data_IF_985582954412
#
_entry.id   IF_985582954412
#
_cell.length_a   1.000
_cell.length_b   1.000
_cell.length_c   1.000
_cell.angle_alpha   90.00
_cell.angle_beta   90.00
_cell.angle_gamma   90.00
#
_symmetry.space_group_name_H-M   'P 1'
#
loop_
_entity.id
_entity.type
_entity.pdbx_description
1 polymer ?
#
# COMPACT_ATOMS: atom_id res chain seq x y z
N UNK A 1 28.83 -39.47 -21.17
CA UNK A 1 27.31 -38.85 -21.03
C UNK A 1 27.47 -38.47 -19.80
N UNK A 2 26.59 -37.59 -19.61
CA UNK A 2 25.71 -37.34 -18.40
C UNK A 2 26.90 -36.05 -17.61
N UNK A 3 26.17 -34.63 -17.87
CA UNK A 3 26.59 -33.70 -17.18
C UNK A 3 25.29 -33.63 -16.21
N UNK A 4 26.00 -33.92 -14.88
CA UNK A 4 25.29 -33.56 -13.52
C UNK A 4 24.55 -32.49 -13.36
N UNK A 5 23.05 -32.53 -13.69
CA UNK A 5 22.61 -31.32 -13.45
C UNK A 5 21.89 -31.05 -12.22
N UNK A 6 22.61 -29.99 -11.92
CA UNK A 6 22.97 -29.07 -10.55
C UNK A 6 21.14 -29.29 -9.89
N UNK A 7 20.80 -29.37 -8.47
CA UNK A 7 19.43 -29.84 -7.69
C UNK A 7 18.75 -28.53 -7.92
N UNK A 8 17.60 -28.53 -8.98
CA UNK A 8 16.95 -27.76 -8.56
C UNK A 8 16.45 -27.34 -6.73
N UNK A 9 16.55 -25.63 -6.77
CA UNK A 9 16.98 -25.74 -5.50
C UNK A 9 15.37 -25.21 -4.79
N UNK A 10 15.85 -25.91 -3.57
CA UNK A 10 15.05 -26.53 -1.89
C UNK A 10 14.56 -24.91 -1.14
N UNK A 11 14.82 -24.05 -2.00
CA UNK A 11 13.93 -22.80 -1.06
C UNK A 11 13.90 -21.87 -1.50
N UNK A 12 12.57 -22.33 -2.42
CA UNK A 12 11.56 -21.10 -2.19
C UNK A 12 10.16 -21.32 -1.34
N UNK A 13 9.86 -20.44 -1.32
CA UNK A 13 8.64 -19.92 -0.57
C UNK A 13 7.19 -20.69 -1.54
N UNK A 14 6.33 -21.65 -0.76
CA UNK A 14 5.07 -21.77 -1.91
C UNK A 14 4.55 -20.72 -1.65
N UNK A 15 3.75 -20.46 -3.04
CA UNK A 15 2.74 -19.63 -3.02
C UNK A 15 1.63 -19.81 -3.99
N UNK A 16 0.25 -19.54 -3.42
CA UNK A 16 -0.79 -19.64 -3.94
C UNK A 16 -1.88 -18.22 -4.00
N UNK A 17 -2.45 -18.27 -4.71
CA UNK A 17 -3.17 -19.04 -6.41
C UNK A 17 -2.24 -18.94 -6.98
N UNK A 18 -1.85 -20.06 -8.05
CA UNK A 18 -1.28 -19.86 -9.44
C UNK A 18 -1.47 -19.18 -9.99
N UNK A 19 -3.03 -18.99 -10.13
CA UNK A 19 -3.82 -18.52 -11.33
C UNK A 19 -3.79 -17.44 -11.65
N UNK A 20 -2.89 -16.24 -10.35
CA UNK A 20 -2.36 -14.95 -10.73
C UNK A 20 -1.39 -14.89 -11.82
N UNK A 21 -0.98 -15.75 -12.37
CA UNK A 21 0.43 -15.82 -13.39
C UNK A 21 -0.11 -16.10 -14.64
N UNK A 22 -1.88 -17.00 -14.68
CA UNK A 22 -2.30 -16.74 -16.03
C UNK A 22 -3.19 -15.35 -16.68
N UNK A 23 -3.22 -14.26 -15.91
CA UNK A 23 -3.32 -12.70 -16.86
C UNK A 23 -2.31 -12.31 -17.35
N UNK A 24 -2.74 -12.36 -18.76
CA UNK A 24 -1.78 -11.92 -19.70
C UNK A 24 -1.91 -10.31 -19.87
N UNK A 25 -2.20 -9.26 -19.05
CA UNK A 25 -2.48 -7.63 -18.42
C UNK A 25 -2.37 -7.43 -17.61
N UNK A 26 -2.00 -6.38 -16.69
CA UNK A 26 -1.38 -6.11 -15.32
C UNK A 26 -3.00 -5.75 -15.42
N UNK A 27 -3.60 -5.74 -13.91
CA UNK A 27 -4.99 -5.27 -13.39
C UNK A 27 -5.11 -3.71 -13.28
N UNK A 28 -5.71 -3.08 -14.62
CA UNK A 28 -5.77 -1.78 -14.32
C UNK A 28 -7.55 -1.09 -13.99
N UNK A 29 -7.41 0.04 -13.44
CA UNK A 29 -8.79 0.82 -12.90
C UNK A 29 -9.88 0.02 -12.50
N UNK A 30 -9.62 -1.19 -11.43
CA UNK A 30 -10.86 -2.17 -10.73
C UNK A 30 -11.14 -1.24 -9.91
N UNK A 31 -10.70 -0.62 -8.92
CA UNK A 31 -11.64 0.67 -8.57
C UNK A 31 -11.43 1.72 -8.63
N UNK A 32 -12.44 2.96 -8.79
CA UNK A 32 -12.30 4.00 -8.25
C UNK A 32 -12.69 4.40 -7.64
N UNK A 33 -12.06 6.22 -7.84
CA UNK A 33 -12.39 7.11 -6.46
C UNK A 33 -13.87 6.95 -6.03
N UNK A 34 -14.68 6.90 -7.42
CA UNK A 34 -16.39 7.19 -7.03
C UNK A 34 -16.77 5.57 -6.36
N UNK A 35 -16.10 4.71 -5.88
CA UNK A 35 -16.48 3.40 -5.82
C UNK A 35 -15.38 2.68 -5.17
N UNK A 36 -14.49 2.84 -4.54
CA UNK A 36 -13.37 2.34 -4.16
C UNK A 36 -13.66 1.42 -2.91
N UNK A 37 -12.28 0.15 -3.24
CA UNK A 37 -12.98 -1.30 -2.38
C UNK A 37 -12.61 -0.69 -0.68
N UNK A 38 -13.15 -1.17 0.20
CA UNK A 38 -13.02 -0.96 1.48
C UNK A 38 -12.21 -2.54 2.25
N UNK A 39 -11.45 -2.61 2.10
CA UNK A 39 -9.83 -3.17 2.23
C UNK A 39 -9.59 -3.04 4.20
N UNK A 40 -9.28 -3.81 4.59
CA UNK A 40 -8.70 -3.83 6.01
C UNK A 40 -7.64 -3.87 6.22
N UNK A 41 -6.96 -3.33 7.04
CA UNK A 41 -5.57 -3.29 7.59
C UNK A 41 -4.99 -4.53 8.78
N UNK A 42 -3.84 -4.96 8.23
CA UNK A 42 -3.71 -6.65 8.73
C UNK A 42 -2.77 -6.27 10.36
N UNK A 43 -1.91 -5.52 9.47
CA UNK A 43 -0.83 -4.65 10.80
C UNK A 43 0.00 -3.73 10.08
N UNK A 44 0.36 -2.57 11.08
CA UNK A 44 1.08 -2.27 10.83
C UNK A 44 2.29 -1.88 11.83
N UNK A 45 3.68 -2.04 10.90
CA UNK A 45 4.75 -2.09 12.08
C UNK A 45 5.88 -1.01 11.39
N UNK A 46 6.37 0.11 12.39
CA UNK A 46 7.63 0.69 12.21
C UNK A 46 8.76 -0.22 12.18
N UNK A 47 9.47 -0.02 10.66
CA UNK A 47 10.75 -0.37 9.72
C UNK A 47 11.92 0.37 10.62
N UNK A 48 11.74 1.50 10.81
CA UNK A 48 12.88 2.17 11.03
C UNK A 48 13.17 2.26 12.65
N UNK A 49 14.79 2.09 13.02
CA UNK A 49 15.18 2.82 14.22
C UNK A 49 14.86 4.42 14.78
N UNK A 50 15.18 3.88 16.26
CA UNK A 50 14.83 5.18 16.96
C UNK A 50 15.79 6.12 16.71
N UNK A 51 16.67 6.06 16.21
CA UNK A 51 17.42 7.70 15.32
C UNK A 51 17.47 7.85 14.20
N UNK A 52 16.22 6.99 13.52
CA UNK A 52 15.62 7.91 12.24
C UNK A 52 15.36 9.30 12.06
N UNK A 53 15.55 10.13 11.03
CA UNK A 53 15.19 11.52 11.26
C UNK A 53 13.18 11.47 10.80
N UNK A 54 12.33 10.39 11.01
CA UNK A 54 11.09 10.39 10.40
C UNK A 54 10.83 8.42 10.57
N UNK A 55 9.29 8.40 10.87
CA UNK A 55 8.48 6.65 10.79
C UNK A 55 8.73 7.01 9.46
N UNK A 56 8.67 5.62 9.17
CA UNK A 56 8.15 4.95 8.00
C UNK A 56 7.97 3.63 8.42
N UNK A 57 6.52 3.13 8.24
CA UNK A 57 5.77 1.99 8.25
C UNK A 57 5.97 1.15 7.54
N UNK A 58 5.46 -0.30 7.99
CA UNK A 58 4.83 -1.57 6.94
C UNK A 58 3.56 -1.39 6.95
N UNK A 59 3.26 -1.48 6.06
CA UNK A 59 1.27 -1.89 6.55
C UNK A 59 0.73 -2.42 5.64
N UNK A 60 0.07 -3.73 6.09
CA UNK A 60 -0.17 -4.67 5.48
C UNK A 60 -1.75 -4.93 5.46
N UNK A 61 -2.56 -4.69 3.96
CA UNK A 61 -4.03 -4.33 3.69
C UNK A 61 -3.99 -5.72 3.05
N UNK A 62 -5.74 -6.54 3.79
CA UNK A 62 -6.34 -7.32 3.44
C UNK A 62 -7.27 -6.67 2.23
N UNK A 63 -6.97 -7.53 0.74
CA UNK A 63 -7.68 -6.58 -0.33
C UNK A 63 -9.10 -7.82 -0.55
N UNK A 64 -8.17 -9.32 0.23
CA UNK A 64 -9.46 -10.55 0.03
C UNK A 64 -9.40 -10.89 -1.08
N UNK A 65 -8.32 -10.61 -2.54
CA UNK A 65 -8.05 -11.32 -3.61
C UNK A 65 -9.31 -10.23 -4.53
N UNK A 66 -10.10 -9.15 -3.91
CA UNK A 66 -10.84 -8.23 -4.74
C UNK A 66 -9.78 -7.62 -5.48
N UNK A 67 -8.69 -7.04 -5.48
CA UNK A 67 -7.95 -6.00 -5.75
C UNK A 67 -6.60 -6.86 -6.05
N UNK A 68 -6.68 -7.63 -7.21
CA UNK A 68 -4.92 -7.80 -7.55
C UNK A 68 -4.36 -6.68 -8.32
N UNK A 69 -2.55 -6.86 -8.05
CA UNK A 69 -1.87 -6.04 -8.71
C UNK A 69 -1.10 -6.93 -9.33
N UNK A 70 0.38 -6.34 -10.16
CA UNK A 70 1.12 -6.00 -10.90
C UNK A 70 2.23 -6.01 -9.80
N UNK A 71 3.71 -7.01 -9.43
CA UNK A 71 4.62 -5.72 -9.31
C UNK A 71 5.21 -4.89 -9.67
N UNK A 72 5.14 -3.24 -9.04
CA UNK A 72 5.19 -1.83 -9.82
C UNK A 72 4.46 -1.53 -9.96
N UNK A 73 3.02 -1.76 -9.21
CA UNK A 73 1.67 -0.79 -9.73
C UNK A 73 1.87 -0.12 -7.92
N UNK A 74 0.84 0.40 -7.84
CA UNK A 74 0.32 1.60 -6.71
C UNK A 74 -1.17 1.44 -6.53
N UNK A 75 -1.38 1.20 -5.11
CA UNK A 75 -2.71 1.97 -4.78
C UNK A 75 -2.63 3.33 -4.16
N UNK A 76 -4.48 3.44 -4.63
CA UNK A 76 -4.79 4.69 -4.34
C UNK A 76 -5.45 4.57 -3.01
N UNK A 77 -4.99 5.30 -2.05
CA UNK A 77 -5.74 5.56 -0.67
C UNK A 77 -6.44 6.69 -0.49
N UNK A 78 -7.87 6.53 0.02
CA UNK A 78 -8.26 7.60 0.18
C UNK A 78 -8.34 7.76 2.06
N UNK A 79 -8.16 8.86 2.68
CA UNK A 79 -7.98 8.53 3.54
C UNK A 79 -9.45 8.60 4.80
N UNK A 80 -9.93 8.61 5.30
CA UNK A 80 -11.63 9.33 5.86
C UNK A 80 -11.34 10.44 6.19
N UNK A 81 -12.72 11.39 6.05
CA UNK A 81 -13.01 12.94 6.28
C UNK A 81 -12.84 13.33 4.95
N UNK A 82 -13.45 14.68 5.19
CA UNK A 82 -13.50 15.84 4.59
C UNK A 82 -11.88 16.20 3.87
N UNK A 83 -11.84 16.83 2.51
CA UNK A 83 -11.50 17.72 2.27
C UNK A 83 -11.00 19.28 2.47
N UNK A 84 -10.22 19.57 3.36
CA UNK A 84 -9.95 21.09 4.24
C UNK A 84 -10.34 22.27 2.92
N UNK A 85 -9.83 21.67 1.51
CA UNK A 85 -9.88 23.06 0.29
C UNK A 85 -11.51 22.45 -0.34
N UNK A 86 -12.38 21.31 -0.17
CA UNK A 86 -13.64 21.37 -0.90
C UNK A 86 -14.65 20.24 0.16
N UNK A 87 -15.11 21.39 1.22
CA UNK A 87 -15.99 21.17 2.39
C UNK A 87 -17.25 20.35 1.66
N UNK A 88 -17.69 18.56 2.34
CA UNK A 88 -18.38 17.79 2.11
C UNK A 88 -17.92 17.12 0.66
N UNK A 89 -16.75 17.36 0.17
CA UNK A 89 -15.89 16.51 -0.74
C UNK A 89 -15.42 15.30 0.19
N UNK A 90 -15.41 14.05 -0.49
CA UNK A 90 -14.22 13.13 0.08
C UNK A 90 -12.88 13.55 0.09
N UNK A 91 -11.52 13.12 0.77
CA UNK A 91 -10.46 13.83 0.86
C UNK A 91 -9.90 13.06 -0.17
N UNK A 92 -8.61 13.51 -1.19
CA UNK A 92 -8.27 13.18 -2.38
C UNK A 92 -7.39 11.69 -2.76
N UNK A 93 -7.31 11.16 -3.46
CA UNK A 93 -6.71 10.16 -3.53
C UNK A 93 -4.93 9.97 -3.69
N UNK A 94 -4.51 9.88 -2.38
CA UNK A 94 -3.04 9.49 -2.22
C UNK A 94 -2.63 8.27 -3.11
N UNK A 95 -1.21 8.30 -4.23
CA UNK A 95 -0.94 6.91 -4.30
C UNK A 95 0.60 6.56 -3.62
N UNK A 96 0.25 5.27 -3.58
CA UNK A 96 1.48 4.83 -2.51
C UNK A 96 1.72 3.41 -3.52
N UNK A 97 3.34 3.40 -3.77
CA UNK A 97 3.93 2.11 -4.16
C UNK A 97 3.75 0.85 -3.91
N UNK A 98 2.87 -0.54 -3.84
CA UNK A 98 3.01 -1.60 -3.73
C UNK A 98 4.28 -2.37 -3.67
N UNK A 99 4.63 -2.55 -2.05
CA UNK A 99 5.87 -2.97 -1.73
C UNK A 99 5.72 -4.27 -1.44
N UNK A 100 5.21 -5.14 -1.82
CA UNK A 100 4.35 -6.86 -1.85
C UNK A 100 4.54 -7.02 -3.10
N UNK A 101 4.77 -8.79 -3.30
CA UNK A 101 4.56 -9.47 -4.80
C UNK A 101 3.11 -9.24 -4.62
N UNK A 102 2.69 -9.93 -5.62
CA UNK A 102 1.28 -10.41 -5.98
C UNK A 102 0.68 -11.21 -5.15
N UNK A 103 1.58 -12.10 -4.93
CA UNK A 103 0.80 -12.86 -3.85
C UNK A 103 0.67 -12.23 -2.60
N UNK A 104 0.73 -11.12 -1.95
CA UNK A 104 1.41 -10.19 -0.54
C UNK A 104 2.23 -11.01 0.40
N UNK A 105 2.65 -10.77 1.81
CA UNK A 105 3.51 -10.82 2.49
C UNK A 105 2.64 -12.37 3.28
N UNK A 106 1.71 -12.54 2.95
CA UNK A 106 1.46 -13.85 3.46
C UNK A 106 0.87 -14.87 2.39
N UNK A 107 1.78 -14.94 1.41
CA UNK A 107 1.94 -15.68 0.11
C UNK A 107 0.59 -16.38 -0.52
N UNK A 108 -0.64 -16.08 0.19
CA UNK A 108 -1.85 -16.03 -0.68
C UNK A 108 -2.57 -15.62 -1.51
N UNK A 109 -2.42 -14.46 -2.23
CA UNK A 109 -2.84 -13.67 -2.91
C UNK A 109 -3.76 -12.66 -2.56
N UNK A 110 -3.84 -12.53 -1.06
CA UNK A 110 -5.15 -12.07 -0.53
C UNK A 110 -4.52 -10.33 0.17
N UNK A 111 -3.37 -10.27 0.27
CA UNK A 111 -2.93 -9.06 1.13
C UNK A 111 -2.08 -8.09 0.15
N UNK A 112 -1.85 -7.12 0.46
CA UNK A 112 -1.03 -6.09 -0.54
C UNK A 112 -0.27 -4.93 0.80
N UNK A 113 1.23 -4.82 0.54
CA UNK A 113 2.13 -4.23 1.80
C UNK A 113 2.81 -2.82 1.20
N UNK A 114 2.56 -1.99 1.56
CA UNK A 114 2.85 -0.26 1.64
C UNK A 114 4.03 -0.10 2.52
N UNK A 115 4.82 0.50 1.69
CA UNK A 115 5.93 1.39 2.32
C UNK A 115 5.59 2.68 2.62
N UNK A 116 5.22 3.37 4.16
CA UNK A 116 4.78 4.61 4.43
C UNK A 116 5.70 5.31 5.38
N UNK A 117 5.98 6.43 4.55
CA UNK A 117 6.91 7.63 5.17
C UNK A 117 5.86 8.50 5.80
N UNK A 118 5.71 8.46 7.16
CA UNK A 118 4.70 9.72 8.23
C UNK A 118 5.16 11.52 7.29
N UNK A 119 4.50 11.94 6.61
CA UNK A 119 4.85 13.27 6.36
C UNK A 119 4.57 14.29 8.11
N UNK A 120 5.67 14.19 8.84
CA UNK A 120 5.45 15.54 9.75
C UNK A 120 6.30 17.21 8.95
N UNK A 121 5.37 17.89 9.20
CA UNK A 121 5.75 19.52 8.70
C UNK A 121 6.52 19.95 10.39
N UNK A 122 7.84 20.04 10.32
CA UNK A 122 8.22 21.00 11.19
C UNK A 122 8.97 22.65 10.77
N UNK A 123 8.82 23.27 11.64
CA UNK A 123 8.59 24.29 11.24
C UNK A 123 10.45 24.56 11.12
N UNK A 124 10.94 25.15 9.79
CA UNK A 124 12.15 25.46 10.25
C UNK A 124 12.73 26.53 10.56
N UNK A 125 12.38 27.72 11.16
CA UNK A 125 12.88 28.58 11.78
C UNK A 125 12.87 27.78 13.59
N UNK A 126 12.51 26.96 13.79
CA UNK A 126 11.60 26.69 15.57
C UNK A 126 12.10 25.51 15.58
N UNK A 127 11.94 24.80 14.45
CA UNK A 127 12.30 23.14 14.71
C UNK A 127 10.89 22.48 15.31
N UNK A 128 10.09 23.28 15.45
CA UNK A 128 8.57 22.99 16.09
C UNK A 128 7.78 21.93 15.40
N UNK A 129 6.87 20.63 15.67
CA UNK A 129 5.93 20.23 14.79
C UNK A 129 5.01 21.04 15.02
N UNK A 130 4.62 21.19 13.23
CA UNK A 130 2.74 21.66 13.19
C UNK A 130 1.83 20.49 12.96
N UNK A 131 0.90 20.46 14.43
CA UNK A 131 -0.05 19.22 13.81
C UNK A 131 -1.02 19.72 12.74
N UNK A 132 -0.86 21.01 12.35
CA UNK A 132 -2.32 21.59 11.30
C UNK A 132 -1.43 20.95 9.99
N UNK A 133 -0.20 21.42 9.88
CA UNK A 133 0.59 21.29 8.30
C UNK A 133 0.68 19.37 8.74
N UNK A 134 0.34 18.31 9.06
CA UNK A 134 1.31 17.02 8.59
C UNK A 134 -0.06 16.47 7.86
N UNK A 135 0.42 15.48 6.84
CA UNK A 135 0.37 14.81 5.75
C UNK A 135 -1.28 13.81 6.47
N UNK A 136 -2.22 13.87 5.86
CA UNK A 136 -3.50 13.59 6.42
C UNK A 136 -3.28 12.23 5.72
N UNK A 137 -2.80 11.70 5.08
CA UNK A 137 -3.24 10.44 4.14
C UNK A 137 -1.88 9.24 4.84
N UNK A 138 -1.01 10.12 4.94
CA UNK A 138 0.33 9.52 5.83
C UNK A 138 -0.05 8.91 7.08
N UNK A 139 -0.51 10.10 7.80
CA UNK A 139 -0.73 9.55 9.22
C UNK A 139 -1.82 8.77 9.67
N UNK A 140 -2.82 9.21 9.02
CA UNK A 140 -3.50 7.98 8.93
C UNK A 140 -2.97 6.00 8.56
N UNK A 141 -2.22 6.32 7.84
CA UNK A 141 -1.80 4.91 7.28
C UNK A 141 -0.84 4.26 8.66
N UNK A 142 0.05 5.20 9.03
CA UNK A 142 0.45 4.82 9.97
C UNK A 142 0.34 4.67 11.48
N UNK A 143 -0.97 5.66 11.91
CA UNK A 143 -1.75 5.54 12.90
C UNK A 143 -2.71 4.08 13.16
N UNK A 144 -3.03 3.54 11.56
CA UNK A 144 -3.85 2.48 11.68
C UNK A 144 -3.79 1.31 12.23
N UNK A 145 -4.84 0.47 13.18
CA UNK A 145 -4.91 -0.56 13.81
C UNK A 145 -5.39 -2.01 12.68
N UNK A 146 -4.74 -3.11 13.24
CA UNK A 146 -4.84 -4.09 12.79
C UNK A 146 -6.72 -4.04 12.89
N UNK A 147 -7.60 -4.56 12.07
CA UNK A 147 -8.91 -4.57 12.01
C UNK A 147 -9.63 -3.35 11.27
N UNK A 148 -8.81 -2.13 11.18
CA UNK A 148 -9.46 -0.81 10.87
C UNK A 148 -9.33 -1.11 9.15
N UNK A 149 -10.71 -0.25 8.75
CA UNK A 149 -11.30 0.23 7.05
C UNK A 149 -10.57 0.92 6.56
N UNK A 150 -10.18 0.46 5.41
CA UNK A 150 -9.34 1.82 4.52
C UNK A 150 -9.91 1.75 2.87
N UNK A 151 -10.36 2.89 2.35
CA UNK A 151 -10.66 3.06 1.24
C UNK A 151 -9.45 2.71 0.11
N UNK A 152 -9.81 1.62 -0.86
CA UNK A 152 -8.24 1.66 -1.82
C UNK A 152 -8.88 2.01 -3.66
N UNK A 153 -7.89 2.01 -3.97
CA UNK A 153 -8.32 2.42 -5.50
C UNK A 153 -7.84 1.51 -6.09
N UNK A 154 -7.72 0.92 -7.16
CA UNK A 154 -6.37 -0.10 -8.27
C UNK A 154 -6.03 1.12 -8.50
N UNK A 155 -4.52 0.57 -9.18
CA UNK A 155 -3.85 1.34 -10.27
C UNK A 155 -4.61 2.40 -11.59
N UNK A 156 -4.36 3.55 -11.35
CA UNK A 156 -4.97 4.65 -12.22
C UNK A 156 -3.95 5.00 -13.23
N UNK A 157 -3.91 4.38 -14.92
CA UNK A 157 -2.79 4.55 -15.27
C UNK A 157 -2.57 6.59 -15.20
N UNK A 158 -1.38 7.21 -14.97
CA UNK A 158 -1.24 8.31 -15.42
C UNK A 158 -2.08 9.05 -16.15
N UNK A 159 -3.13 9.73 -16.36
CA UNK A 159 -3.41 10.77 -17.21
C UNK A 159 -2.48 11.84 -17.84
N UNK A 160 -2.00 11.02 -18.97
CA UNK A 160 -1.05 11.82 -19.86
C UNK A 160 -1.50 13.45 -19.63
N UNK A 161 -0.98 14.59 -19.24
CA UNK A 161 -1.88 15.74 -19.13
C UNK A 161 -2.40 16.12 -20.91
#
# INVERSE_FOLDING_TARGET
MYVQQASKSKCKVAIKPLELENTKEPPLNLYKPKGPYTASIVSVERIVGPKAPGETCHIVIDHGGNVPYWEGQSYGVIPPGENPKKPGAPNTVRLYSIASTRYGDSFDGRTASLCVRRAVYYDPETGKEDPSKKGICSNFLCDSKPGDKIQITGMQPCKKP
#
